data_IF_958882012689
#
_entry.id   IF_958882012689
#
_cell.length_a   1.000
_cell.length_b   1.000
_cell.length_c   1.000
_cell.angle_alpha   90.00
_cell.angle_beta   90.00
_cell.angle_gamma   90.00
#
_symmetry.space_group_name_H-M   'P 1'
#
loop_
_entity.id
_entity.type
_entity.pdbx_description
1 polymer ?
#
# COMPACT_ATOMS: atom_id res chain seq x y z
N UNK A 1 1.30 0.52 16.07
CA UNK A 1 0.25 -0.62 15.25
C UNK A 1 2.11 -1.42 15.06
N UNK A 2 1.97 -2.70 15.35
CA UNK A 2 2.80 -3.48 15.54
C UNK A 2 2.89 -3.96 13.52
N UNK A 3 4.05 -4.21 13.14
CA UNK A 3 4.45 -5.37 12.32
C UNK A 3 3.08 -5.92 11.71
N UNK A 4 2.18 -7.02 12.69
CA UNK A 4 1.72 -8.41 12.70
C UNK A 4 0.18 -7.53 12.70
N UNK A 5 -0.41 -6.26 12.75
CA UNK A 5 -1.31 -5.81 12.59
C UNK A 5 -1.22 -5.16 11.32
N UNK A 6 0.19 -4.29 10.59
CA UNK A 6 0.16 -3.52 9.59
C UNK A 6 0.00 -4.94 8.48
N UNK A 7 0.59 -6.09 8.56
CA UNK A 7 -0.17 -6.78 7.50
C UNK A 7 -1.32 -7.51 7.96
N UNK A 8 -1.93 -7.71 8.31
CA UNK A 8 -3.26 -7.94 9.14
C UNK A 8 -4.09 -7.04 7.95
N UNK A 9 -4.24 -5.65 8.51
CA UNK A 9 -4.74 -4.88 7.84
C UNK A 9 -4.90 -4.54 6.03
N UNK A 10 -3.16 -4.78 5.55
CA UNK A 10 -2.67 -4.89 4.08
C UNK A 10 -3.47 -6.01 3.93
N UNK A 11 -3.45 -7.31 4.10
CA UNK A 11 -4.01 -8.56 3.41
C UNK A 11 -5.38 -8.03 3.39
N UNK A 12 -6.08 -7.83 4.72
CA UNK A 12 -7.32 -7.69 4.70
C UNK A 12 -7.93 -6.10 3.22
N UNK A 13 -7.20 -5.47 3.13
CA UNK A 13 -7.52 -4.09 2.17
C UNK A 13 -6.97 -4.84 0.74
N UNK A 14 -6.45 -6.07 0.93
CA UNK A 14 -5.98 -6.53 -0.58
C UNK A 14 -7.09 -7.33 -0.67
N UNK A 15 -7.63 -8.13 -0.20
CA UNK A 15 -8.74 -9.45 -0.29
C UNK A 15 -10.11 -8.30 -0.17
N UNK A 16 -10.06 -6.75 0.28
CA UNK A 16 -11.53 -6.17 -0.15
C UNK A 16 -11.33 -5.40 -1.85
N UNK A 17 -9.56 -5.03 -1.85
CA UNK A 17 -9.73 -4.70 -3.76
C UNK A 17 -10.41 -5.52 -4.20
N UNK A 18 -10.02 -6.98 -4.10
CA UNK A 18 -10.17 -8.25 -5.10
C UNK A 18 -11.62 -8.43 -5.05
N UNK A 19 -12.23 -8.33 -4.16
CA UNK A 19 -13.93 -8.58 -3.97
C UNK A 19 -14.90 -6.78 -4.65
N UNK A 20 -13.95 -5.97 -4.67
CA UNK A 20 -14.79 -4.91 -5.07
C UNK A 20 -14.31 -4.80 -6.69
N UNK A 21 -13.48 -5.39 -7.39
CA UNK A 21 -12.86 -5.26 -8.57
C UNK A 21 -12.08 -4.12 -9.08
N UNK A 22 -11.33 -4.18 -10.48
CA UNK A 22 -10.81 -3.72 -11.16
C UNK A 22 -11.63 -2.22 -11.15
N UNK A 23 -12.77 -1.97 -11.74
CA UNK A 23 -13.25 -1.24 -12.28
C UNK A 23 -13.63 -0.31 -11.71
N UNK A 24 -14.16 -1.00 -10.01
CA UNK A 24 -14.61 -0.39 -8.85
C UNK A 24 -13.23 0.43 -7.86
N UNK A 25 -11.97 -0.30 -7.91
CA UNK A 25 -10.83 -0.11 -7.12
C UNK A 25 -10.54 1.45 -7.04
N UNK A 26 -10.51 2.30 -8.01
CA UNK A 26 -10.45 3.78 -7.90
C UNK A 26 -11.02 4.33 -6.80
N UNK A 27 -12.61 3.51 -7.15
CA UNK A 27 -13.60 4.58 -6.80
C UNK A 27 -13.39 4.16 -4.88
N UNK A 28 -13.10 2.55 -4.64
CA UNK A 28 -13.06 2.02 -3.19
C UNK A 28 -11.92 3.34 -3.07
N UNK A 29 -10.55 2.95 -3.38
CA UNK A 29 -9.61 3.85 -3.21
C UNK A 29 -9.64 5.64 -2.74
N UNK A 30 -10.32 5.68 -3.28
CA UNK A 30 -11.08 7.22 -3.07
C UNK A 30 -11.82 7.39 -1.96
N UNK A 31 -12.83 6.75 -1.45
CA UNK A 31 -13.54 6.35 -0.46
C UNK A 31 -12.64 6.41 0.98
N UNK A 32 -11.93 5.10 0.91
CA UNK A 32 -11.03 4.91 2.04
C UNK A 32 -9.96 6.21 2.25
N UNK A 33 -9.22 6.68 1.17
CA UNK A 33 -8.38 7.97 1.40
C UNK A 33 -9.22 9.15 2.18
N UNK A 34 -10.29 9.49 1.48
CA UNK A 34 -11.12 10.64 2.46
C UNK A 34 -11.30 10.38 3.69
N UNK A 35 -11.89 8.74 3.84
CA UNK A 35 -11.88 8.32 5.44
C UNK A 35 -10.67 8.52 6.46
N UNK A 36 -9.79 8.74 5.53
CA UNK A 36 -8.18 8.42 6.61
C UNK A 36 -7.84 9.88 6.63
N UNK A 37 -8.03 10.85 5.38
CA UNK A 37 -7.66 12.08 5.72
C UNK A 37 -8.78 12.60 5.99
N UNK A 38 -10.16 12.82 6.44
CA UNK A 38 -10.87 13.23 7.64
C UNK A 38 -10.73 13.00 9.07
N UNK A 39 -9.69 11.95 9.03
CA UNK A 39 -9.24 11.75 10.54
C UNK A 39 -7.84 12.59 11.10
N UNK A 40 -6.82 12.91 9.82
CA UNK A 40 -5.76 13.89 10.35
C UNK A 40 -6.40 15.27 10.87
N UNK A 41 -4.95 15.50 11.92
CA UNK A 41 -5.11 16.33 12.75
C UNK A 41 -4.67 17.82 11.68
N UNK A 42 -3.67 17.78 10.33
CA UNK A 42 -3.22 18.37 9.96
C UNK A 42 -3.91 18.47 8.21
N UNK A 43 -3.49 19.30 7.58
CA UNK A 43 -3.86 19.13 6.11
C UNK A 43 -2.69 19.00 5.57
N UNK A 44 -1.52 19.51 5.98
CA UNK A 44 -0.16 19.56 5.42
C UNK A 44 0.18 18.31 5.92
N UNK A 45 0.44 17.35 6.90
CA UNK A 45 0.35 15.87 7.31
C UNK A 45 0.07 14.82 5.61
N UNK A 46 -1.58 15.22 5.81
CA UNK A 46 -2.15 14.95 4.78
C UNK A 46 -1.63 15.48 3.52
N UNK A 47 -1.46 16.31 2.67
CA UNK A 47 -0.63 16.35 1.40
C UNK A 47 0.67 15.71 1.67
N UNK A 48 1.18 15.83 2.81
CA UNK A 48 2.90 15.34 2.82
C UNK A 48 2.45 13.49 2.45
N UNK A 49 1.73 12.75 2.91
CA UNK A 49 1.08 11.58 2.80
C UNK A 49 0.68 10.92 1.05
N UNK A 50 -0.02 12.11 0.82
CA UNK A 50 -0.09 12.17 -0.68
C UNK A 50 0.89 12.24 -1.56
N UNK A 51 1.73 13.24 -1.44
CA UNK A 51 3.08 13.21 -2.25
C UNK A 51 3.94 12.40 -2.19
N UNK A 52 3.97 11.35 -0.59
CA UNK A 52 4.83 10.61 -1.06
C UNK A 52 4.20 9.04 -1.67
N UNK A 53 2.86 9.17 -1.38
CA UNK A 53 2.16 7.93 -2.32
C UNK A 53 1.93 8.14 -3.75
N UNK A 54 1.96 9.40 -4.48
CA UNK A 54 2.27 9.72 -6.02
C UNK A 54 3.57 9.39 -6.16
N UNK A 55 4.86 9.64 -5.27
CA UNK A 55 6.39 9.37 -5.47
C UNK A 55 6.06 7.68 -5.74
N UNK A 56 5.99 7.26 -4.62
CA UNK A 56 5.80 5.57 -4.65
C UNK A 56 4.99 5.13 -5.82
N UNK A 57 4.19 5.41 -6.45
CA UNK A 57 3.69 5.14 -7.06
C UNK A 57 4.12 5.13 -8.90
N UNK A 58 4.92 6.70 -8.95
CA UNK A 58 5.20 6.84 -10.01
C UNK A 58 6.77 6.61 -10.03
N UNK A 59 7.67 5.92 -9.19
CA UNK A 59 8.80 5.23 -8.85
C UNK A 59 8.73 3.76 -9.25
N UNK A 60 9.12 3.76 -10.63
CA UNK A 60 9.50 2.33 -11.57
C UNK A 60 10.36 2.14 -10.65
N UNK A 61 10.81 1.99 -9.56
CA UNK A 61 11.81 0.49 -8.54
C UNK A 61 11.09 0.02 -8.37
N UNK A 62 11.75 -0.98 -9.31
CA UNK A 62 11.28 -2.56 -9.38
C UNK A 62 12.02 -2.69 -7.46
N UNK A 63 10.59 -3.13 -6.87
CA UNK A 63 10.29 -4.04 -5.73
C UNK A 63 10.81 -5.49 -6.28
N UNK A 64 12.28 -5.51 -6.93
CA UNK A 64 12.62 -6.86 -7.19
C UNK A 64 13.83 -7.01 -6.61
N UNK A 65 14.42 -6.76 -5.65
CA UNK A 65 15.56 -6.49 -4.23
C UNK A 65 14.89 -7.69 -3.36
N UNK A 66 14.70 -8.94 -4.08
CA UNK A 66 13.89 -9.69 -3.17
C UNK A 66 15.45 -10.45 -3.35
N UNK A 67 16.91 -10.50 -2.84
CA UNK A 67 18.06 -11.56 -2.64
C UNK A 67 17.31 -13.02 -2.81
N UNK A 68 16.97 -13.63 -4.22
CA UNK A 68 17.05 -15.09 -4.17
C UNK A 68 17.68 -15.59 -3.15
N UNK A 69 17.20 -16.67 -2.60
CA UNK A 69 18.03 -17.35 -1.69
C UNK A 69 18.79 -18.34 -2.74
N UNK A 70 20.08 -18.08 -2.86
CA UNK A 70 20.93 -18.82 -3.64
C UNK A 70 20.99 -20.19 -3.56
N UNK A 71 20.66 -21.14 -4.44
CA UNK A 71 20.62 -22.12 -4.24
C UNK A 71 22.01 -23.01 -3.94
N UNK A 72 21.82 -23.77 -2.56
CA UNK A 72 23.15 -24.34 -2.67
C UNK A 72 23.66 -25.42 -3.66
N UNK A 73 24.52 -25.48 -4.39
CA UNK A 73 25.16 -26.19 -5.01
C UNK A 73 25.68 -27.89 -4.55
N UNK A 74 24.89 -28.90 -4.74
CA UNK A 74 25.70 -29.90 -4.27
C UNK A 74 27.22 -30.28 -4.42
N UNK A 75 28.10 -30.33 -4.24
CA UNK A 75 29.17 -31.07 -4.39
C UNK A 75 29.12 -32.85 -4.24
#
# INVERSE_FOLDING_TARGET
MNNDELDQVYTSMAQALTRVGESRAPLFLSILGLSLLSRQASAADALALLAQAEAASLSDAPMANYPAPTPARPT
#
